data_IF_034018870562
#
_entry.id   IF_034018870562
#
_cell.length_a   1.000
_cell.length_b   1.000
_cell.length_c   1.000
_cell.angle_alpha   90.00
_cell.angle_beta   90.00
_cell.angle_gamma   90.00
#
_symmetry.space_group_name_H-M   'P 1'
#
loop_
_entity.id
_entity.type
_entity.pdbx_description
1 polymer ?
#
# COMPACT_ATOMS: atom_id res chain seq x y z
N UNK A 1 -27.22 21.74 5.67
CA UNK A 1 -26.11 21.27 4.56
C UNK A 1 -27.20 20.47 3.33
N UNK A 2 -27.62 21.79 2.39
CA UNK A 2 -28.10 20.62 1.29
C UNK A 2 -28.01 19.74 0.69
N UNK A 3 -28.29 18.43 0.67
CA UNK A 3 -27.94 17.01 0.22
C UNK A 3 -28.39 17.39 -1.01
N UNK A 4 -27.86 17.43 -2.05
CA UNK A 4 -27.57 16.71 -3.58
C UNK A 4 -26.86 15.52 -3.93
N UNK A 5 -27.53 14.95 -4.17
CA UNK A 5 -27.50 13.26 -4.81
C UNK A 5 -26.39 13.43 -5.76
N UNK A 6 -25.09 12.75 -5.17
CA UNK A 6 -23.82 12.72 -6.14
C UNK A 6 -24.08 11.50 -7.27
N UNK A 7 -24.01 11.77 -8.47
CA UNK A 7 -24.18 11.00 -9.84
C UNK A 7 -22.89 10.40 -10.24
N UNK A 8 -22.53 9.25 -9.91
CA UNK A 8 -21.36 8.61 -10.70
C UNK A 8 -22.37 8.18 -12.10
N UNK A 9 -20.80 7.31 -12.57
CA UNK A 9 -21.00 7.31 -14.14
C UNK A 9 -22.10 6.23 -14.57
N UNK A 10 -22.75 5.77 -13.43
CA UNK A 10 -24.51 4.73 -13.98
C UNK A 10 -25.12 5.05 -13.17
N UNK A 11 -26.28 5.95 -13.26
CA UNK A 11 -27.79 5.80 -12.70
C UNK A 11 -27.94 5.64 -11.42
N UNK A 12 -28.07 6.55 -10.60
CA UNK A 12 -28.16 6.95 -8.70
C UNK A 12 -27.00 6.87 -8.06
N UNK A 13 -26.46 7.58 -7.13
CA UNK A 13 -25.83 7.29 -5.97
C UNK A 13 -25.84 6.20 -5.03
N UNK A 14 -25.05 5.69 -4.44
CA UNK A 14 -25.60 4.59 -3.57
C UNK A 14 -25.98 5.24 -2.64
N UNK A 15 -26.87 4.28 -2.03
CA UNK A 15 -27.47 4.84 -0.97
C UNK A 15 -26.64 5.10 0.49
N UNK A 16 -26.86 6.30 0.81
CA UNK A 16 -26.19 6.72 2.06
C UNK A 16 -24.31 7.34 1.83
N UNK A 17 -24.38 7.12 0.86
CA UNK A 17 -22.77 7.71 0.50
C UNK A 17 -22.44 9.50 1.46
N UNK A 18 -23.24 9.98 0.96
CA UNK A 18 -22.99 11.27 1.67
C UNK A 18 -23.03 11.76 3.28
N UNK A 19 -24.04 10.22 3.99
CA UNK A 19 -24.20 10.21 5.39
C UNK A 19 -22.77 9.71 5.60
N UNK A 20 -22.19 8.62 5.17
CA UNK A 20 -20.49 7.90 5.47
C UNK A 20 -19.82 9.00 5.37
N UNK A 21 -19.73 9.86 3.90
CA UNK A 21 -18.54 10.69 3.84
C UNK A 21 -18.70 12.13 5.02
N UNK A 22 -20.01 12.47 5.37
CA UNK A 22 -19.84 13.32 6.93
C UNK A 22 -19.75 12.62 7.81
N UNK A 23 -19.62 11.27 8.46
CA UNK A 23 -19.66 11.07 9.32
C UNK A 23 -18.11 10.92 9.22
N UNK A 24 -17.19 10.20 8.49
CA UNK A 24 -16.02 9.89 8.32
C UNK A 24 -15.09 10.97 8.50
N UNK A 25 -15.54 12.86 7.25
CA UNK A 25 -14.90 13.49 7.42
C UNK A 25 -14.92 14.77 9.02
N UNK A 26 -16.09 13.95 9.66
CA UNK A 26 -15.84 14.79 11.22
C UNK A 26 -15.16 14.09 12.09
N UNK A 27 -14.49 13.05 11.76
CA UNK A 27 -13.64 12.37 12.69
C UNK A 27 -12.62 12.50 11.80
N UNK A 28 -11.75 12.63 11.02
CA UNK A 28 -10.84 11.72 10.19
C UNK A 28 -10.30 13.29 9.73
N UNK A 29 -9.17 13.55 9.45
CA UNK A 29 -8.44 14.74 8.58
C UNK A 29 -8.17 13.93 7.40
N UNK A 30 -9.62 13.72 6.56
CA UNK A 30 -9.13 13.52 5.21
C UNK A 30 -8.81 14.24 3.75
N UNK A 31 -8.46 13.91 3.35
CA UNK A 31 -7.50 14.73 2.00
C UNK A 31 -8.26 14.53 0.64
N UNK A 32 -8.41 13.25 0.76
CA UNK A 32 -9.53 12.82 -0.65
C UNK A 32 -10.25 11.31 0.02
N UNK A 33 -11.10 11.42 -0.77
CA UNK A 33 -12.11 9.73 -0.58
C UNK A 33 -12.67 9.39 -2.49
N UNK A 34 -12.11 8.40 -2.67
CA UNK A 34 -12.47 7.90 -3.68
C UNK A 34 -13.62 6.58 -3.71
N UNK A 35 -14.46 6.62 -4.60
CA UNK A 35 -15.29 5.70 -4.27
C UNK A 35 -15.09 4.74 -5.59
N UNK A 36 -14.96 3.45 -5.59
CA UNK A 36 -14.74 2.35 -6.41
C UNK A 36 -15.83 1.37 -6.54
N UNK A 37 -16.72 0.99 -7.36
CA UNK A 37 -17.33 -0.30 -7.22
C UNK A 37 -16.90 -1.54 -7.71
N UNK A 38 -17.14 -2.65 -7.41
CA UNK A 38 -16.80 -3.79 -7.39
C UNK A 38 -17.38 -4.32 -8.83
N UNK A 39 -17.03 -5.37 -9.19
CA UNK A 39 -17.49 -6.35 -10.36
C UNK A 39 -17.35 -7.75 -9.77
N UNK A 40 -18.04 -8.82 -10.51
CA UNK A 40 -18.47 -10.05 -10.29
C UNK A 40 -17.01 -10.49 -9.61
N UNK A 41 -15.98 -9.81 -9.95
CA UNK A 41 -14.43 -10.42 -9.68
C UNK A 41 -13.74 -9.63 -7.96
N UNK A 42 -14.96 -9.07 -7.38
CA UNK A 42 -14.48 -8.57 -6.03
C UNK A 42 -15.27 -8.92 -5.11
N UNK A 43 -14.83 -8.91 -4.33
CA UNK A 43 -14.96 -9.30 -2.50
C UNK A 43 -15.82 -8.09 -2.10
N UNK A 44 -16.36 -6.86 -2.62
CA UNK A 44 -16.71 -6.09 -2.30
C UNK A 44 -18.20 -4.93 -3.44
N UNK A 45 -19.35 -4.58 -2.47
CA UNK A 45 -20.12 -3.92 -3.67
C UNK A 45 -19.59 -2.42 -4.17
N UNK A 46 -18.23 -1.73 -2.68
CA UNK A 46 -18.30 -0.34 -3.21
C UNK A 46 -17.09 -0.37 -2.10
N UNK A 47 -16.24 -0.09 -2.51
CA UNK A 47 -15.01 0.15 -1.81
C UNK A 47 -14.93 2.03 -1.59
N UNK A 48 -14.26 2.30 -0.81
CA UNK A 48 -13.58 3.52 -0.48
C UNK A 48 -12.43 3.85 -0.29
N UNK A 49 -11.56 4.23 -0.75
CA UNK A 49 -10.64 4.54 -0.76
C UNK A 49 -10.64 5.68 -0.03
N UNK A 50 -9.52 6.53 1.00
CA UNK A 50 -9.61 7.26 2.25
C UNK A 50 -8.06 7.33 2.05
N UNK A 51 -7.60 8.48 1.66
CA UNK A 51 -5.99 9.32 1.42
C UNK A 51 -6.73 10.22 2.85
N UNK A 52 -5.63 10.55 3.84
CA UNK A 52 -5.61 11.21 4.58
C UNK A 52 -4.22 11.34 5.10
N UNK A 53 -4.18 12.54 5.88
CA UNK A 53 -2.71 13.19 6.83
C UNK A 53 -2.14 12.53 8.26
N UNK A 54 -2.83 11.69 8.40
CA UNK A 54 -2.91 11.05 9.86
C UNK A 54 -1.48 9.98 10.13
N UNK A 55 -1.13 10.28 11.19
CA UNK A 55 0.22 9.54 10.23
C UNK A 55 -0.17 7.70 11.10
N UNK A 56 0.44 6.95 10.07
CA UNK A 56 0.49 5.68 10.09
C UNK A 56 0.05 4.71 11.24
N UNK A 57 0.43 5.13 12.29
CA UNK A 57 0.53 4.57 13.09
C UNK A 57 -0.88 4.23 13.88
N UNK A 58 -1.34 5.67 13.70
CA UNK A 58 -2.94 6.22 14.02
C UNK A 58 -3.70 5.21 13.50
N UNK A 59 -3.91 4.93 12.17
CA UNK A 59 -4.28 4.33 11.00
C UNK A 59 -4.64 2.85 11.34
N UNK A 60 -3.40 2.34 12.10
CA UNK A 60 -4.07 0.74 12.62
C UNK A 60 -4.54 0.86 14.28
N UNK A 61 -4.26 1.68 14.66
CA UNK A 61 -5.15 1.69 16.29
C UNK A 61 -6.62 2.50 16.29
N UNK A 62 -6.73 3.40 15.64
CA UNK A 62 -7.58 4.65 16.12
C UNK A 62 -8.84 4.46 14.61
N UNK A 63 -7.66 4.56 13.15
CA UNK A 63 -8.89 4.98 12.41
C UNK A 63 -9.67 3.78 11.47
N UNK A 64 -9.00 2.68 12.02
CA UNK A 64 -9.79 1.17 11.86
C UNK A 64 -10.79 0.58 11.90
N UNK A 65 -10.96 0.80 13.46
CA UNK A 65 -11.84 0.61 14.67
C UNK A 65 -12.92 1.79 13.88
N UNK A 66 -12.43 3.20 14.20
CA UNK A 66 -13.23 3.94 13.56
C UNK A 66 -14.11 3.81 12.53
N UNK A 67 -13.60 3.72 11.49
CA UNK A 67 -13.90 3.59 10.35
C UNK A 67 -15.22 2.10 10.07
N UNK A 68 -14.98 0.85 10.64
CA UNK A 68 -15.35 -0.05 11.13
C UNK A 68 -16.89 0.00 11.56
N UNK A 69 -16.81 1.07 12.42
CA UNK A 69 -18.02 1.66 13.42
C UNK A 69 -18.48 1.95 12.31
N UNK A 70 -18.59 3.12 11.96
CA UNK A 70 -19.20 4.21 10.71
C UNK A 70 -19.99 3.01 9.84
N UNK A 71 -18.99 1.89 9.14
CA UNK A 71 -19.52 1.05 8.17
C UNK A 71 -20.71 -0.04 8.80
N UNK A 72 -20.46 -0.55 10.22
CA UNK A 72 -21.15 -1.87 10.32
C UNK A 72 -22.37 -1.47 9.99
N UNK A 73 -22.97 -0.14 9.42
CA UNK A 73 -24.81 -0.35 9.29
C UNK A 73 -24.82 -0.14 7.67
N UNK A 74 -23.50 -0.10 7.18
CA UNK A 74 -23.75 -0.45 5.37
C UNK A 74 -22.94 -1.42 4.85
N UNK A 75 -23.75 -2.59 4.83
CA UNK A 75 -22.69 -3.95 4.36
C UNK A 75 -22.09 -3.74 3.38
N UNK A 76 -22.87 -3.00 2.25
CA UNK A 76 -22.21 -2.75 0.81
C UNK A 76 -20.99 -2.12 0.70
N UNK A 77 -20.20 -1.30 1.74
CA UNK A 77 -19.19 -0.80 1.53
C UNK A 77 -18.31 -1.21 2.55
N UNK A 78 -16.56 -1.25 1.77
CA UNK A 78 -15.61 -1.31 2.58
C UNK A 78 -14.69 0.09 2.39
N UNK A 79 -13.97 -0.31 2.91
CA UNK A 79 -12.75 0.75 2.87
C UNK A 79 -11.15 0.45 3.22
N UNK A 80 -10.30 0.98 2.17
CA UNK A 80 -9.07 1.02 2.36
C UNK A 80 -8.36 2.61 2.53
N UNK A 81 -7.20 2.51 3.85
CA UNK A 81 -6.82 4.06 4.07
C UNK A 81 -5.06 3.94 3.97
N UNK A 82 -5.03 4.91 3.40
CA UNK A 82 -3.83 5.05 3.00
C UNK A 82 -3.38 6.99 3.90
N UNK A 83 -2.17 6.45 4.08
CA UNK A 83 -1.57 8.23 4.20
C UNK A 83 -1.39 8.75 2.92
N UNK A 84 -1.82 9.94 2.86
CA UNK A 84 -1.14 11.18 1.78
C UNK A 84 0.40 10.67 1.11
N UNK A 85 1.54 10.94 1.47
CA UNK A 85 2.16 10.21 1.25
C UNK A 85 2.50 9.39 0.66
N UNK A 86 2.66 8.10 1.30
CA UNK A 86 2.35 7.13 0.34
C UNK A 86 1.47 6.53 -0.36
N UNK A 87 0.50 7.16 -0.67
CA UNK A 87 -0.51 7.07 -1.72
C UNK A 87 0.54 8.18 -2.81
N UNK A 88 0.89 9.17 -2.95
CA UNK A 88 1.68 10.01 -4.24
C UNK A 88 3.10 9.49 -4.17
N UNK A 89 3.90 8.79 -3.25
CA UNK A 89 4.83 8.35 -3.98
C UNK A 89 4.64 6.74 -4.24
N UNK A 90 3.42 5.74 -4.16
CA UNK A 90 3.12 4.66 -4.75
C UNK A 90 2.77 5.36 -6.50
N UNK A 91 2.16 6.15 -6.67
CA UNK A 91 1.16 6.55 -7.99
C UNK A 91 2.65 7.25 -8.60
N UNK A 92 3.52 8.40 -8.13
CA UNK A 92 5.11 8.43 -9.22
C UNK A 92 5.57 6.77 -9.41
N UNK A 93 5.61 5.96 -8.61
CA UNK A 93 6.19 4.57 -9.27
C UNK A 93 5.66 3.66 -9.85
N UNK A 94 4.30 4.11 -10.11
CA UNK A 94 3.51 3.20 -11.25
C UNK A 94 2.53 2.49 -10.69
N UNK A 95 2.21 2.81 -9.47
CA UNK A 95 1.49 1.66 -8.88
C UNK A 95 -0.12 1.50 -9.31
N UNK A 96 -0.27 0.46 -10.22
CA UNK A 96 -1.71 0.44 -10.70
C UNK A 96 -2.94 0.75 -9.92
N UNK A 97 -2.41 -0.12 -8.56
CA UNK A 97 -4.06 -0.23 -7.64
C UNK A 97 -4.08 1.81 -7.44
N UNK A 98 -3.34 2.06 -7.15
CA UNK A 98 -3.80 4.08 -7.10
C UNK A 98 -3.81 4.46 -8.36
N UNK A 99 -3.21 4.60 -9.33
CA UNK A 99 -3.46 4.96 -10.42
C UNK A 99 -4.99 4.78 -11.37
N UNK A 100 -5.40 3.55 -11.10
CA UNK A 100 -6.54 3.00 -11.63
C UNK A 100 -7.87 3.37 -10.73
N UNK A 101 -7.55 3.13 -9.19
CA UNK A 101 -8.40 3.59 -8.62
C UNK A 101 -8.65 4.85 -7.58
N UNK A 102 -7.52 5.68 -7.55
CA UNK A 102 -7.31 7.30 -7.39
C UNK A 102 -7.74 8.07 -8.85
N UNK A 103 -8.28 7.95 -9.61
CA UNK A 103 -8.89 8.74 -10.56
C UNK A 103 -9.72 9.78 -10.31
N UNK A 104 -9.92 11.18 -10.85
CA UNK A 104 -10.64 12.34 -10.56
C UNK A 104 -12.50 11.61 -11.01
N UNK A 105 -12.43 11.11 -11.80
CA UNK A 105 -13.72 10.50 -11.95
C UNK A 105 -14.76 9.85 -10.92
N UNK A 106 -13.68 9.46 -9.90
CA UNK A 106 -14.49 8.25 -8.67
C UNK A 106 -14.00 9.23 -7.18
N UNK A 107 -13.83 10.35 -7.75
CA UNK A 107 -13.73 11.21 -6.73
C UNK A 107 -14.51 11.96 -5.80
N UNK A 108 -15.45 11.31 -4.86
CA UNK A 108 -16.97 11.32 -4.34
C UNK A 108 -16.24 13.03 -2.83
N UNK A 109 -14.92 12.74 -2.54
CA UNK A 109 -14.73 14.19 -1.67
C UNK A 109 -13.11 14.61 -1.40
N UNK A 110 -13.34 16.20 -1.72
CA UNK A 110 -11.47 16.25 -1.37
C UNK A 110 -11.75 17.84 -0.71
N UNK A 111 -10.79 17.66 0.05
CA UNK A 111 -10.55 18.60 1.28
C UNK A 111 -10.06 20.05 0.29
N UNK A 112 -10.66 21.30 0.87
CA UNK A 112 -11.09 22.61 -0.25
C UNK A 112 -9.53 23.03 0.29
N UNK A 113 -8.33 22.80 0.40
CA UNK A 113 -7.54 23.62 0.71
C UNK A 113 -6.72 23.33 -0.89
N UNK A 114 -6.41 24.82 -1.40
CA UNK A 114 -5.83 24.95 -2.35
C UNK A 114 -4.20 24.44 -2.67
N UNK A 115 -4.11 23.37 -1.84
CA UNK A 115 -2.84 22.84 -1.74
C UNK A 115 -2.87 21.32 -2.06
N UNK A 116 -1.80 21.11 -3.00
CA UNK A 116 -1.47 19.59 -3.30
C UNK A 116 -2.66 18.56 -4.07
N UNK A 117 -2.48 18.58 -5.78
CA UNK A 117 -3.14 17.71 -6.53
C UNK A 117 -1.73 16.20 -6.28
N UNK A 118 -2.86 15.12 -6.26
CA UNK A 118 -2.05 14.47 -6.05
C UNK A 118 -1.19 14.38 -7.26
N UNK A 119 -0.03 14.00 -7.64
CA UNK A 119 0.59 13.92 -8.88
C UNK A 119 0.49 12.97 -9.36
N UNK A 120 -0.54 12.96 -10.72
CA UNK A 120 -0.04 12.14 -11.53
C UNK A 120 0.79 12.11 -12.07
N UNK A 121 1.86 11.51 -12.89
CA UNK A 121 3.06 11.45 -13.09
C UNK A 121 2.73 12.45 -14.78
N UNK A 122 3.56 12.92 -14.31
CA UNK A 122 3.01 14.29 -15.33
C UNK A 122 4.36 13.88 -16.70
N UNK A 123 4.75 12.76 -16.69
CA UNK A 123 5.30 12.16 -17.83
C UNK A 123 4.29 11.79 -18.57
N UNK A 124 4.89 11.48 -19.99
CA UNK A 124 4.33 10.70 -21.04
C UNK A 124 3.51 8.95 -20.49
N UNK A 125 2.30 9.09 -20.72
CA UNK A 125 1.76 8.09 -20.18
C UNK A 125 2.11 6.67 -20.61
N UNK A 126 2.62 6.39 -22.25
CA UNK A 126 3.46 5.34 -22.36
C UNK A 126 4.75 4.86 -21.57
N UNK A 127 5.59 5.78 -21.25
CA UNK A 127 6.78 5.88 -20.32
C UNK A 127 6.36 4.89 -19.63
N UNK A 128 5.21 5.40 -18.49
CA UNK A 128 5.23 4.62 -17.52
C UNK A 128 4.25 3.56 -17.60
N UNK A 129 3.88 3.47 -18.85
CA UNK A 129 3.37 2.08 -18.83
C UNK A 129 4.25 0.70 -19.07
N UNK A 130 5.41 1.13 -19.96
CA UNK A 130 6.91 0.12 -19.96
C UNK A 130 7.34 0.41 -18.63
N UNK A 131 7.48 1.19 -18.31
CA UNK A 131 8.26 1.12 -16.66
C UNK A 131 7.27 -0.21 -15.91
N UNK A 132 6.13 -0.09 -15.88
CA UNK A 132 5.15 -0.54 -14.94
C UNK A 132 5.03 -2.33 -15.63
N UNK A 133 5.40 -2.32 -16.71
CA UNK A 133 5.43 -3.72 -17.41
C UNK A 133 7.02 -4.20 -17.15
N UNK A 134 7.81 -3.47 -17.43
CA UNK A 134 9.73 -3.96 -16.89
C UNK A 134 9.70 -3.89 -15.56
N UNK A 135 9.37 -3.45 -14.38
CA UNK A 135 8.88 -3.61 -13.21
C UNK A 135 8.72 -5.43 -12.68
N UNK A 136 7.58 -5.20 -13.43
CA UNK A 136 6.72 -6.74 -13.46
C UNK A 136 7.28 -8.23 -14.30
N UNK A 137 7.82 -7.86 -14.70
CA UNK A 137 8.71 -8.61 -15.63
C UNK A 137 10.18 -8.94 -14.44
N UNK A 138 10.12 -8.51 -14.17
CA UNK A 138 11.92 -7.82 -13.26
C UNK A 138 11.54 -8.86 -11.61
N UNK A 139 10.32 -8.81 -11.16
CA UNK A 139 9.44 -9.21 -9.99
C UNK A 139 8.96 -10.71 -10.32
N UNK A 140 8.57 -10.92 -11.49
CA UNK A 140 7.90 -12.57 -11.99
C UNK A 140 9.59 -13.13 -12.49
N UNK A 141 10.64 -12.31 -13.04
CA UNK A 141 11.64 -13.00 -13.09
C UNK A 141 12.36 -13.45 -12.00
N UNK A 142 12.26 -12.73 -10.93
CA UNK A 142 12.80 -13.52 -9.33
C UNK A 142 12.31 -14.66 -9.08
N UNK A 143 10.39 -14.62 -9.15
CA UNK A 143 10.09 -15.05 -8.40
C UNK A 143 9.96 -16.63 -9.07
N UNK A 144 10.35 -16.68 -10.69
CA UNK A 144 10.67 -17.95 -11.23
C UNK A 144 12.22 -18.52 -11.06
N UNK A 145 12.88 -17.88 -10.68
CA UNK A 145 14.14 -18.25 -9.53
C UNK A 145 13.63 -19.50 -9.07
N UNK A 146 12.91 -18.63 -7.66
CA UNK A 146 12.55 -19.50 -6.78
C UNK A 146 11.90 -21.14 -7.13
N UNK A 147 10.93 -20.76 -8.52
CA UNK A 147 10.29 -22.04 -8.74
C UNK A 147 11.50 -23.23 -9.56
N UNK A 148 12.60 -22.19 -9.91
CA UNK A 148 13.30 -23.15 -10.60
C UNK A 148 14.03 -23.96 -9.11
N UNK A 149 14.49 -23.49 -8.20
CA UNK A 149 15.20 -24.28 -6.93
C UNK A 149 13.71 -25.21 -6.20
N UNK A 150 12.65 -25.42 -6.68
CA UNK A 150 11.94 -26.41 -5.98
C UNK A 150 11.72 -27.55 -6.96
N UNK A 151 12.10 -26.99 -8.58
CA UNK A 151 12.36 -28.39 -9.00
C UNK A 151 13.66 -29.04 -9.00
N UNK A 152 15.03 -28.08 -8.62
CA UNK A 152 16.27 -28.51 -8.28
C UNK A 152 16.22 -29.28 -6.96
N UNK A 153 15.63 -29.17 -5.64
CA UNK A 153 15.61 -29.83 -4.50
C UNK A 153 15.14 -30.95 -4.69
N UNK A 154 13.89 -31.04 -5.41
CA UNK A 154 12.78 -32.19 -5.71
C UNK A 154 13.78 -32.99 -6.27
N UNK A 155 14.21 -32.91 -7.37
CA UNK A 155 15.16 -34.08 -8.45
C UNK A 155 16.34 -34.47 -7.49
N UNK A 156 16.93 -33.64 -6.74
CA UNK A 156 18.09 -34.97 -5.44
C UNK A 156 17.52 -35.15 -4.00
N UNK A 157 15.97 -34.69 -4.15
CA UNK A 157 15.20 -35.97 -3.32
C UNK A 157 15.02 -34.85 -1.56
N UNK A 158 15.64 -33.66 -1.72
CA UNK A 158 15.77 -32.75 -0.92
C UNK A 158 14.04 -31.95 -0.48
N UNK A 159 13.47 -33.12 0.13
CA UNK A 159 12.10 -32.62 -0.57
C UNK A 159 11.71 -31.14 0.66
N UNK A 160 12.07 -31.32 1.83
CA UNK A 160 11.68 -30.21 2.78
C UNK A 160 12.08 -28.81 2.13
N UNK A 161 13.48 -28.67 1.15
CA UNK A 161 14.15 -27.45 0.73
C UNK A 161 13.43 -27.20 -0.36
N UNK A 162 12.82 -28.15 -0.88
CA UNK A 162 11.98 -28.08 -2.09
C UNK A 162 10.54 -27.56 -1.25
N UNK A 163 9.98 -27.40 -0.39
CA UNK A 163 8.82 -27.11 0.25
C UNK A 163 8.67 -25.83 0.44
N UNK A 164 10.11 -25.59 1.10
CA UNK A 164 10.88 -24.03 1.23
C UNK A 164 10.57 -23.21 0.02
N UNK A 165 11.47 -23.77 -1.22
CA UNK A 165 11.36 -23.01 -2.25
C UNK A 165 9.78 -22.94 -2.68
N UNK A 166 8.74 -23.53 -2.54
CA UNK A 166 7.46 -23.37 -3.22
C UNK A 166 6.68 -22.56 -2.23
N UNK A 167 7.03 -22.30 -0.51
CA UNK A 167 6.64 -21.10 0.05
C UNK A 167 7.18 -20.09 0.02
N UNK A 168 8.33 -19.62 -0.67
CA UNK A 168 9.15 -18.90 -1.01
C UNK A 168 8.51 -18.02 -2.38
N UNK A 169 8.60 -18.92 -2.88
CA UNK A 169 7.33 -18.35 -4.63
C UNK A 169 6.25 -18.52 -4.44
N UNK A 170 5.48 -18.59 -3.19
CA UNK A 170 3.86 -18.28 -3.43
C UNK A 170 4.15 -16.98 -2.43
N UNK A 171 5.12 -16.41 -1.53
CA UNK A 171 5.41 -15.30 -0.57
C UNK A 171 5.07 -14.59 -1.57
N UNK A 172 6.58 -14.33 -3.09
CA UNK A 172 6.35 -13.42 -3.71
C UNK A 172 5.33 -13.68 -4.69
N UNK A 173 4.54 -14.21 -5.01
CA UNK A 173 3.62 -14.47 -5.89
C UNK A 173 2.71 -13.15 -5.18
N UNK A 174 2.18 -13.50 -3.89
CA UNK A 174 1.44 -12.52 -2.58
C UNK A 174 1.73 -10.91 -2.89
N UNK A 175 3.36 -11.08 -2.80
CA UNK A 175 3.72 -9.63 -2.41
C UNK A 175 3.67 -9.10 -3.87
N UNK A 176 3.88 -9.72 -4.89
CA UNK A 176 2.99 -8.74 -6.47
C UNK A 176 1.95 -8.37 -6.44
N UNK A 177 1.35 -9.44 -6.33
CA UNK A 177 -0.22 -9.22 -6.74
C UNK A 177 -0.74 -8.36 -5.69
N UNK A 178 -0.48 -7.59 -4.07
CA UNK A 178 -1.09 -7.33 -3.23
C UNK A 178 -0.86 -5.74 -3.21
N UNK A 179 0.95 -5.55 -4.49
CA UNK A 179 1.20 -4.34 -4.51
C UNK A 179 0.18 -3.71 -5.91
N UNK A 180 -0.25 -4.36 -6.60
CA UNK A 180 -1.16 -4.15 -7.62
C UNK A 180 -2.77 -3.85 -7.63
N UNK A 181 -2.94 -4.95 -6.61
CA UNK A 181 -4.36 -5.58 -6.39
C UNK A 181 -4.55 -4.37 -5.13
N UNK A 182 -4.26 -4.65 -3.77
CA UNK A 182 -4.23 -3.92 -2.72
C UNK A 182 -3.83 -2.42 -2.37
N UNK A 183 -2.89 -1.89 -3.28
CA UNK A 183 -1.92 -1.41 -3.29
C UNK A 183 -0.91 -1.36 -1.94
N UNK A 184 -1.15 -1.84 -1.19
CA UNK A 184 0.36 -2.52 -0.16
C UNK A 184 0.54 -3.62 0.00
N UNK A 185 1.75 -4.04 0.13
CA UNK A 185 2.24 -5.01 0.64
C UNK A 185 1.91 -5.84 1.80
N UNK A 186 1.34 -6.58 2.43
CA UNK A 186 1.26 -7.38 3.53
C UNK A 186 2.90 -7.97 4.10
N UNK A 187 3.57 -7.30 4.96
CA UNK A 187 4.09 -7.48 6.33
C UNK A 187 3.97 -8.72 6.87
N UNK A 188 4.26 -10.04 6.51
CA UNK A 188 4.67 -11.55 7.57
C UNK A 188 5.23 -12.42 6.10
N UNK A 189 4.75 -13.61 6.72
CA UNK A 189 5.85 -14.50 6.11
C UNK A 189 5.06 -15.84 5.90
N UNK A 190 3.53 -15.35 6.74
CA UNK A 190 2.70 -16.53 6.03
C UNK A 190 1.60 -16.20 5.41
N UNK A 191 1.62 -17.56 4.20
CA UNK A 191 1.03 -17.58 3.04
C UNK A 191 -0.84 -17.16 3.15
N UNK A 192 -0.80 -17.86 4.55
CA UNK A 192 -2.55 -17.92 5.41
C UNK A 192 -2.64 -16.15 4.77
N UNK A 193 -2.21 -15.91 5.79
CA UNK A 193 -2.43 -14.58 5.97
C UNK A 193 -2.28 -12.98 4.15
N UNK A 194 -1.27 -13.27 3.94
CA UNK A 194 -1.37 -13.24 2.45
C UNK A 194 -2.81 -13.41 1.47
N UNK A 195 -2.85 -14.74 1.47
CA UNK A 195 -4.23 -15.36 0.92
C UNK A 195 -5.62 -14.52 1.75
N UNK A 196 -5.50 -14.51 2.68
CA UNK A 196 -6.62 -13.67 3.48
C UNK A 196 -6.72 -12.39 3.07
N UNK A 197 -5.42 -11.75 2.96
CA UNK A 197 -5.39 -10.31 2.68
C UNK A 197 -5.85 -9.78 1.33
N UNK A 198 -5.60 -10.42 0.50
CA UNK A 198 -5.92 -10.54 -1.11
C UNK A 198 -7.27 -10.65 -1.31
N UNK A 199 -7.57 -11.52 -0.62
CA UNK A 199 -9.40 -12.41 -0.99
C UNK A 199 -10.44 -11.33 -0.30
N UNK A 200 -9.37 -9.92 0.78
CA UNK A 200 -10.64 -8.97 1.06
C UNK A 200 -10.51 -8.29 -0.03
N UNK A 201 -9.59 -8.25 -1.37
CA UNK A 201 -10.17 -7.34 -2.10
C UNK A 201 -11.41 -8.16 -3.44
N UNK A 202 -10.05 -9.68 -3.87
CA UNK A 202 -10.43 -10.46 -5.12
C UNK A 202 -11.88 -11.46 -4.34
N UNK A 203 -12.61 -11.48 -5.06
CA UNK A 203 -13.91 -12.92 -4.74
C UNK A 203 -13.32 -14.40 -4.65
N UNK A 204 -12.35 -14.64 -5.82
CA UNK A 204 -11.67 -15.87 -5.74
C UNK A 204 -10.20 -15.29 -6.32
N UNK A 205 -9.53 -16.79 -6.01
CA UNK A 205 -8.57 -16.31 -6.78
C UNK A 205 -7.36 -18.05 -7.31
N UNK A 206 -7.28 -18.32 -8.28
CA UNK A 206 -7.29 -20.00 -8.60
C UNK A 206 -5.09 -19.78 -7.88
N UNK A 207 -5.04 -21.53 -7.44
CA UNK A 207 -4.01 -22.06 -6.88
C UNK A 207 -4.09 -21.21 -5.56
N UNK A 208 -5.20 -21.00 -4.94
CA UNK A 208 -5.23 -21.06 -3.24
C UNK A 208 -5.57 -21.62 -2.95
N UNK A 209 -5.51 -21.75 -1.13
CA UNK A 209 -5.72 -22.67 -0.25
C UNK A 209 -7.49 -22.66 0.09
N UNK A 210 -8.38 -23.66 -0.13
CA UNK A 210 -9.73 -23.48 -0.01
C UNK A 210 -9.55 -24.04 2.10
N UNK A 211 -10.05 -23.37 2.41
CA UNK A 211 -9.36 -23.86 3.97
C UNK A 211 -10.20 -24.13 4.78
N UNK A 212 -11.77 -24.57 4.03
CA UNK A 212 -12.87 -25.67 4.76
C UNK A 212 -12.36 -26.87 3.98
N UNK A 213 -11.56 -26.83 3.27
CA UNK A 213 -11.39 -28.38 2.34
C UNK A 213 -9.82 -28.77 3.15
N UNK A 214 -10.03 -30.06 4.36
CA UNK A 214 -9.44 -30.60 5.08
C UNK A 214 -7.75 -30.86 4.42
N UNK A 215 -7.86 -31.13 3.09
CA UNK A 215 -6.62 -31.05 2.96
C UNK A 215 -5.92 -30.16 1.89
N UNK A 216 -6.82 -29.38 1.90
CA UNK A 216 -5.88 -27.83 1.54
C UNK A 216 -5.58 -27.42 2.60
N UNK A 217 -6.37 -27.09 4.25
CA UNK A 217 -5.83 -26.46 5.32
C UNK A 217 -4.47 -27.27 5.32
N UNK A 218 -4.48 -28.66 5.68
CA UNK A 218 -2.98 -29.39 5.65
C UNK A 218 -1.95 -28.92 5.06
N UNK A 219 -1.94 -29.01 3.67
CA UNK A 219 -1.35 -28.87 2.56
C UNK A 219 -0.63 -27.15 2.87
N UNK A 220 -1.92 -25.99 3.44
CA UNK A 220 -1.38 -24.87 3.50
C UNK A 220 -0.58 -24.95 4.62
N UNK A 221 -0.92 -25.66 6.45
CA UNK A 221 -0.34 -25.80 7.38
C UNK A 221 1.41 -26.35 7.34
N UNK A 222 1.10 -27.06 6.37
CA UNK A 222 2.50 -27.73 5.57
C UNK A 222 3.56 -26.59 5.54
N UNK A 223 3.07 -25.73 4.38
CA UNK A 223 3.55 -25.05 3.42
C UNK A 223 4.27 -24.13 4.26
N UNK A 224 3.55 -23.27 5.88
CA UNK A 224 3.44 -22.16 5.64
C UNK A 224 4.79 -22.88 7.18
N UNK A 225 4.70 -23.78 7.35
CA UNK A 225 5.93 -24.53 8.65
C UNK A 225 6.75 -24.49 7.86
N UNK A 226 7.12 -24.76 6.31
CA UNK A 226 8.36 -25.14 5.67
C UNK A 226 9.42 -23.91 5.44
N UNK A 227 8.60 -22.73 5.79
CA UNK A 227 9.34 -21.38 6.54
C UNK A 227 10.54 -20.81 7.29
N UNK A 228 9.58 -21.75 8.70
CA UNK A 228 10.92 -21.85 9.67
C UNK A 228 11.60 -23.15 10.31
N UNK A 229 10.69 -24.51 10.08
CA UNK A 229 10.61 -25.81 10.11
C UNK A 229 11.93 -26.55 9.02
N UNK A 230 11.44 -26.26 7.77
CA UNK A 230 12.84 -26.83 7.17
C UNK A 230 14.29 -26.28 7.12
N UNK A 231 14.08 -25.33 7.84
CA UNK A 231 15.54 -24.92 8.34
C UNK A 231 16.26 -25.15 9.19
N UNK A 232 15.45 -25.43 10.55
CA UNK A 232 16.34 -25.57 11.93
C UNK A 232 15.52 -26.53 12.61
N UNK A 233 14.38 -27.48 12.05
CA UNK A 233 13.96 -28.63 12.60
C UNK A 233 14.69 -30.11 11.67
N UNK A 234 14.64 -31.35 12.63
CA UNK A 234 14.66 -32.39 11.94
C UNK A 234 12.95 -33.13 11.86
N UNK A 235 12.25 -32.55 12.06
CA UNK A 235 11.17 -33.00 12.31
C UNK A 235 10.28 -32.50 11.37
N UNK A 236 10.22 -31.72 10.41
CA UNK A 236 9.70 -31.36 8.89
C UNK A 236 9.72 -32.32 8.25
N UNK A 237 8.60 -33.49 8.21
CA UNK A 237 8.18 -34.54 7.01
C UNK A 237 7.82 -33.99 6.24
N UNK A 238 7.84 -33.97 4.61
CA UNK A 238 6.37 -33.56 3.50
C UNK A 238 7.00 -34.67 2.43
N UNK A 239 5.84 -35.18 2.10
CA UNK A 239 5.78 -36.56 1.23
C UNK A 239 5.94 -35.97 -0.69
N UNK A 240 6.65 -36.84 -1.20
CA UNK A 240 6.43 -35.89 -3.06
C UNK A 240 5.16 -35.72 -3.67
N UNK A 241 4.21 -36.47 -2.82
CA UNK A 241 3.07 -36.13 -3.22
C UNK A 241 2.48 -34.71 -3.08
N UNK A 242 2.58 -34.39 -1.88
CA UNK A 242 2.07 -32.79 -1.63
C UNK A 242 2.86 -32.18 -1.86
N UNK A 243 4.22 -32.49 -2.03
CA UNK A 243 5.49 -31.43 -3.15
C UNK A 243 4.56 -31.12 -4.64
N UNK A 244 4.17 -31.98 -5.22
CA UNK A 244 3.66 -32.21 -6.59
C UNK A 244 1.83 -31.57 -6.55
N UNK A 245 1.31 -31.54 -5.11
CA UNK A 245 -0.09 -30.61 -5.06
C UNK A 245 -0.03 -29.34 -5.15
N UNK A 246 1.52 -28.74 -3.71
CA UNK A 246 2.14 -27.70 -3.76
C UNK A 246 2.29 -26.88 -5.26
N UNK A 247 3.28 -28.05 -6.37
CA UNK A 247 3.39 -27.48 -7.22
C UNK A 247 2.57 -27.50 -8.47
N UNK A 248 1.41 -28.08 -8.61
CA UNK A 248 0.05 -27.55 -9.23
C UNK A 248 -0.67 -26.68 -8.94
N UNK A 249 -0.61 -26.28 -7.65
CA UNK A 249 -1.62 -24.99 -7.29
C UNK A 249 -0.81 -23.76 -7.75
N UNK A 250 0.76 -23.37 -7.13
CA UNK A 250 2.07 -22.64 -7.35
C UNK A 250 1.77 -22.53 -8.94
N UNK A 251 1.76 -23.78 -9.74
CA UNK A 251 1.33 -23.38 -11.27
C UNK A 251 0.01 -22.72 -11.73
N UNK A 252 -1.14 -22.59 -11.18
CA UNK A 252 -2.22 -22.03 -11.35
C UNK A 252 -1.98 -20.91 -10.48
N UNK A 253 -1.29 -20.43 -9.30
CA UNK A 253 -1.59 -19.00 -8.85
C UNK A 253 -0.76 -18.02 -9.53
N UNK A 254 0.07 -18.44 -10.60
CA UNK A 254 1.40 -18.00 -11.12
C UNK A 254 0.98 -17.42 -12.64
N UNK A 255 -0.32 -18.38 -12.92
CA UNK A 255 -1.16 -17.96 -14.08
C UNK A 255 -2.14 -16.71 -13.99
N UNK A 256 -2.38 -16.79 -12.38
CA UNK A 256 -3.67 -15.51 -11.96
C UNK A 256 -2.73 -14.82 -11.78
N UNK A 257 -1.36 -14.64 -11.20
CA UNK A 257 -1.19 -12.99 -11.20
C UNK A 257 -0.88 -12.52 -12.41
N UNK A 258 -0.36 -13.27 -13.84
CA UNK A 258 -0.15 -12.78 -14.91
C UNK A 258 -1.43 -12.18 -15.33
N UNK A 259 -2.42 -13.15 -15.07
CA UNK A 259 -3.99 -12.64 -15.72
C UNK A 259 -4.69 -11.14 -15.05
N UNK A 260 -4.47 -11.14 -13.75
CA UNK A 260 -4.52 -9.60 -13.09
C UNK A 260 -3.86 -8.83 -13.51
N UNK A 261 -2.11 -9.07 -13.70
CA UNK A 261 -1.54 -7.66 -14.17
C UNK A 261 -2.06 -7.54 -15.48
N UNK A 262 -2.26 -8.19 -16.33
CA UNK A 262 -2.98 -7.90 -17.61
C UNK A 262 -4.14 -7.38 -17.81
N UNK A 263 -5.27 -7.83 -16.73
CA UNK A 263 -6.54 -6.81 -16.69
C UNK A 263 -5.86 -5.57 -15.64
N UNK A 264 -5.58 -5.52 -14.80
CA UNK A 264 -4.98 -3.79 -14.23
C UNK A 264 -4.33 -2.81 -15.29
N UNK A 265 -3.60 -3.94 -16.21
CA UNK A 265 -2.66 -3.17 -16.85
C UNK A 265 -3.86 -2.44 -18.43
N UNK A 266 -4.98 -3.30 -18.47
CA UNK A 266 -5.85 -3.18 -19.48
C UNK A 266 -6.98 -1.59 -19.14
N UNK A 267 -7.25 -1.43 -17.71
CA UNK A 267 -7.62 -0.80 -16.88
C UNK A 267 -6.97 1.09 -16.68
N UNK A 268 -5.85 0.69 -16.75
CA UNK A 268 -5.03 2.05 -17.05
C UNK A 268 -4.95 2.19 -18.62
N UNK A 269 -4.99 1.21 -19.48
CA UNK A 269 -5.04 2.04 -20.71
C UNK A 269 -5.89 2.84 -21.28
N UNK A 270 -7.10 2.30 -20.46
CA UNK A 270 -8.48 2.85 -20.26
C UNK A 270 -8.47 4.03 -19.88
N UNK A 271 -8.37 4.05 -18.80
CA UNK A 271 -7.73 5.32 -18.14
C UNK A 271 -7.86 6.65 -18.56
N UNK A 272 -6.25 5.67 -19.53
CA UNK A 272 -5.29 7.33 -20.13
C UNK A 272 -6.54 7.40 -21.76
N UNK A 273 -6.90 6.82 -22.08
CA UNK A 273 -7.37 7.22 -22.94
C UNK A 273 -8.52 7.97 -22.66
N UNK A 274 -9.41 7.77 -22.16
CA UNK A 274 -10.76 8.74 -21.55
C UNK A 274 -10.42 10.13 -21.11
N UNK A 275 -9.51 9.78 -20.64
CA UNK A 275 -8.37 11.71 -19.90
C UNK A 275 -8.16 12.28 -20.52
N UNK A 276 -7.74 11.55 -22.13
CA UNK A 276 -7.81 12.82 -23.59
C UNK A 276 -9.48 13.17 -23.77
N UNK A 277 -10.50 12.86 -23.32
CA UNK A 277 -11.84 12.96 -24.21
C UNK A 277 -12.88 13.53 -23.09
N UNK A 278 -12.62 13.59 -21.85
CA UNK A 278 -13.72 14.00 -21.00
C UNK A 278 -13.25 15.16 -20.15
N UNK A 279 -13.37 16.41 -21.09
CA UNK A 279 -12.87 17.47 -19.99
C UNK A 279 -14.14 18.08 -19.45
N UNK A 280 -15.51 17.10 -18.40
CA UNK A 280 -16.44 17.97 -17.54
C UNK A 280 -16.47 17.89 -16.25
N UNK A 281 -16.36 18.99 -15.58
CA UNK A 281 -16.37 18.68 -13.79
C UNK A 281 -17.69 17.85 -13.53
N UNK A 282 -17.59 16.39 -12.51
CA UNK A 282 -18.33 16.40 -11.83
C UNK A 282 -18.68 16.41 -10.35
N UNK A 283 -19.56 16.67 -10.04
CA UNK A 283 -19.96 17.06 -8.71
C UNK A 283 -19.20 16.37 -7.65
N UNK A 284 -18.49 17.23 -6.70
CA UNK A 284 -17.57 17.04 -5.65
C UNK A 284 -17.61 17.54 -4.71
N UNK A 285 -18.01 16.68 -3.35
CA UNK A 285 -18.49 17.10 -2.07
C UNK A 285 -17.19 18.17 -2.23
N UNK A 286 -17.50 19.28 -1.46
CA UNK A 286 -16.39 20.30 -0.40
C UNK A 286 -16.47 20.50 1.30
N UNK A 287 -16.20 20.48 1.88
CA UNK A 287 -16.19 20.95 3.18
C UNK A 287 -17.32 22.01 3.36
N UNK A 288 -18.07 21.88 4.58
CA UNK A 288 -18.79 23.54 4.85
C UNK A 288 -18.02 24.87 4.82
N UNK A 289 -18.50 25.55 4.97
CA UNK A 289 -17.44 26.78 4.45
C UNK A 289 -17.02 27.88 5.85
N UNK A 290 -17.15 27.12 6.64
CA UNK A 290 -17.08 27.91 7.76
C UNK A 290 -15.88 26.90 8.73
N UNK A 291 -14.30 26.97 8.16
CA UNK A 291 -13.32 27.17 8.78
C UNK A 291 -12.42 28.17 8.78
N UNK A 292 -11.73 28.83 9.68
CA UNK A 292 -10.82 30.11 9.59
C UNK A 292 -9.41 29.21 9.32
N UNK A 293 -8.69 29.47 8.12
CA UNK A 293 -7.54 29.58 7.89
C UNK A 293 -6.70 28.94 8.75
N UNK A 294 -5.94 28.04 9.60
CA UNK A 294 -4.79 27.94 10.24
C UNK A 294 -3.20 28.28 9.34
N UNK A 295 -3.24 29.95 9.41
CA UNK A 295 -1.79 29.89 8.51
C UNK A 295 -0.30 29.17 9.18
N UNK A 296 -0.36 28.45 8.27
CA UNK A 296 0.97 27.38 8.34
C UNK A 296 2.16 27.82 7.94
N UNK A 297 3.15 28.41 8.89
CA UNK A 297 4.20 29.05 8.54
C UNK A 297 5.30 27.73 8.28
N UNK A 298 5.62 27.11 6.93
CA UNK A 298 6.19 26.23 7.02
C UNK A 298 7.89 26.85 6.84
N UNK A 299 8.72 26.73 7.51
CA UNK A 299 10.34 26.87 7.40
C UNK A 299 10.82 25.78 6.11
N UNK A 300 11.18 26.23 4.97
CA UNK A 300 11.32 25.97 3.93
C UNK A 300 13.05 25.51 4.42
N UNK A 301 13.35 24.27 4.29
CA UNK A 301 14.65 23.68 4.44
C UNK A 301 15.31 23.37 3.35
N UNK A 302 16.40 24.15 2.93
CA UNK A 302 17.46 24.01 1.41
C UNK A 302 18.33 23.67 1.77
N UNK A 303 19.17 22.71 0.82
CA UNK A 303 20.17 22.04 1.18
C UNK A 303 20.62 22.25 -0.36
N UNK A 304 22.05 22.16 -0.81
CA UNK A 304 22.62 21.82 -2.05
C UNK A 304 22.07 20.46 -2.73
N UNK A 305 22.47 19.72 -2.02
CA UNK A 305 22.11 17.97 -2.77
C UNK A 305 21.73 17.05 -1.69
N UNK A 306 20.91 16.27 -2.09
CA UNK A 306 20.29 14.75 -0.98
C UNK A 306 21.93 13.98 -0.55
N UNK A 307 22.89 14.32 -0.89
CA UNK A 307 24.13 13.81 -0.11
C UNK A 307 24.22 14.67 1.24
N UNK A 308 24.17 16.26 0.92
CA UNK A 308 24.39 17.40 2.13
C UNK A 308 23.62 16.91 3.39
N UNK A 309 22.24 16.99 2.11
CA UNK A 309 20.94 16.50 3.78
C UNK A 309 21.38 15.33 3.80
N UNK A 310 21.61 14.24 3.87
CA UNK A 310 21.53 12.75 4.60
C UNK A 310 22.94 12.41 5.65
N UNK A 311 24.22 13.86 5.26
CA UNK A 311 25.31 14.28 6.16
C UNK A 311 24.97 14.62 7.42
N UNK A 312 23.55 16.01 7.03
CA UNK A 312 22.72 16.70 8.01
C UNK A 312 22.24 15.69 9.19
N UNK A 313 21.55 15.23 8.24
CA UNK A 313 20.71 13.95 9.94
C UNK A 313 21.51 13.29 10.25
N UNK A 314 22.36 12.97 9.10
CA UNK A 314 23.33 11.94 10.23
C UNK A 314 23.95 12.32 11.64
N UNK A 315 24.47 13.38 11.15
CA UNK A 315 25.00 14.17 12.34
C UNK A 315 24.21 14.49 13.46
N UNK A 316 23.14 15.03 13.27
CA UNK A 316 22.25 15.00 13.99
C UNK A 316 21.40 13.85 15.10
N UNK A 317 21.86 12.70 14.41
CA UNK A 317 21.17 11.56 14.95
C UNK A 317 22.47 11.33 16.01
N UNK A 318 23.61 11.58 15.56
CA UNK A 318 24.93 10.88 16.36
C UNK A 318 24.71 12.04 17.21
N UNK A 319 24.48 13.15 17.18
CA UNK A 319 24.49 14.31 18.51
C UNK A 319 23.63 13.85 19.13
N UNK A 320 22.03 13.86 19.41
CA UNK A 320 20.72 12.98 19.99
C UNK A 320 21.21 11.54 20.79
N UNK A 321 21.99 11.01 19.92
CA UNK A 321 22.57 9.28 20.78
C UNK A 321 23.89 9.38 21.82
N UNK A 322 24.56 10.59 21.47
CA UNK A 322 25.48 11.08 22.46
C UNK A 322 24.70 11.82 23.65
N UNK A 323 24.34 12.83 23.65
CA UNK A 323 23.22 13.41 24.65
C UNK A 323 22.26 12.52 25.31
N UNK A 324 21.54 11.24 24.83
CA UNK A 324 21.15 10.41 25.45
C UNK A 324 21.73 9.40 26.62
N UNK A 325 23.25 9.37 26.18
CA UNK A 325 24.03 8.64 27.00
C UNK A 325 24.80 9.71 28.33
N UNK A 326 24.23 9.76 29.20
CA UNK A 326 24.32 10.37 30.42
C UNK A 326 25.91 10.94 30.63
N UNK A 327 27.17 10.37 29.99
CA UNK A 327 28.72 10.47 30.56
C UNK A 327 29.51 10.82 29.47
N UNK A 328 28.38 11.45 27.93
CA UNK A 328 30.02 11.62 26.75
C UNK A 328 29.28 13.55 26.96
N UNK A 329 30.53 14.18 26.98
CA UNK A 329 30.59 15.37 26.62
C UNK A 329 30.51 15.51 24.84
N UNK A 330 29.92 16.02 24.18
CA UNK A 330 29.18 16.03 23.23
C UNK A 330 30.75 16.91 22.03
N UNK A 331 30.93 15.83 21.35
CA UNK A 331 32.40 16.09 20.91
C UNK A 331 32.20 17.09 19.89
N UNK A 332 33.12 18.21 19.96
CA UNK A 332 33.22 19.69 19.39
C UNK A 332 32.95 19.14 18.07
N UNK A 333 33.39 18.11 17.44
CA UNK A 333 33.27 17.78 15.65
C UNK A 333 32.96 16.61 15.98
N UNK A 334 31.63 16.22 14.96
CA UNK A 334 31.16 14.83 14.20
C UNK A 334 32.32 14.30 13.48
N UNK A 335 33.11 13.34 14.23
CA UNK A 335 34.24 12.77 12.62
C UNK A 335 33.39 11.74 12.37
N UNK A 336 33.85 12.62 10.57
CA UNK A 336 33.39 11.87 9.34
C UNK A 336 33.31 12.99 8.09
N UNK A 337 32.77 14.28 8.54
CA UNK A 337 32.50 15.41 7.51
C UNK A 337 32.34 16.66 8.24
N UNK A 338 32.90 17.91 7.62
CA UNK A 338 33.16 19.36 7.94
C UNK A 338 31.83 20.31 8.93
N UNK A 339 30.66 19.57 9.16
CA UNK A 339 29.40 20.25 10.50
C UNK A 339 30.12 20.38 11.83
N UNK A 340 30.23 21.68 12.36
CA UNK A 340 30.23 21.81 13.57
C UNK A 340 29.17 21.82 13.76
N UNK A 341 29.29 20.94 15.13
CA UNK A 341 28.22 20.89 16.40
C UNK A 341 26.38 21.92 16.07
N UNK A 342 27.37 23.35 16.04
CA UNK A 342 26.71 24.71 16.03
C UNK A 342 25.54 24.44 14.64
N UNK A 343 26.21 23.90 13.44
CA UNK A 343 25.28 23.83 12.29
C UNK A 343 24.30 23.12 12.29
N UNK A 344 24.59 21.38 13.26
CA UNK A 344 23.87 20.58 13.66
C UNK A 344 22.60 21.19 14.28
N UNK A 345 23.04 22.07 15.43
CA UNK A 345 21.66 22.37 16.70
C UNK A 345 20.99 23.45 16.13
N UNK A 346 21.49 24.11 14.66
CA UNK A 346 20.72 25.18 14.25
C UNK A 346 19.29 24.39 13.38
N UNK A 347 20.19 23.25 12.45
CA UNK A 347 18.85 22.67 11.91
C UNK A 347 18.20 22.08 13.10
N UNK A 348 18.17 21.11 14.08
CA UNK A 348 17.73 21.40 14.93
C UNK A 348 16.66 21.66 15.28
N UNK A 349 17.12 23.14 15.35
CA UNK A 349 16.33 24.06 16.26
C UNK A 349 15.57 24.40 15.24
N UNK A 350 15.58 24.65 13.47
CA UNK A 350 14.65 24.98 12.36
C UNK A 350 13.75 23.74 12.50
N UNK A 351 14.18 22.41 12.77
CA UNK A 351 12.77 21.29 12.94
C UNK A 351 11.94 21.14 13.80
N UNK A 352 12.11 22.03 15.57
CA UNK A 352 11.55 22.01 16.26
C UNK A 352 10.05 23.21 16.07
N UNK A 353 9.07 22.25 16.27
CA UNK A 353 7.73 23.07 16.30
C UNK A 353 7.87 24.51 16.60
N UNK A 354 7.89 25.44 16.42
CA UNK A 354 7.37 26.93 17.22
C UNK A 354 6.82 26.64 17.90
N UNK A 355 6.99 26.86 19.28
CA UNK A 355 6.52 27.00 20.38
C UNK A 355 4.58 27.77 19.91
N UNK A 356 4.08 27.04 20.61
CA UNK A 356 2.39 27.64 20.80
C UNK A 356 2.72 29.06 21.37
N UNK A 357 2.21 30.70 21.15
CA UNK A 357 2.48 31.07 21.43
C UNK A 357 1.52 31.81 22.08
N UNK A 358 1.09 30.88 23.88
CA UNK A 358 -0.21 31.15 23.85
C UNK A 358 -0.36 32.71 24.31
N UNK A 359 -1.70 32.81 23.55
CA UNK A 359 -2.39 34.22 23.41
C UNK A 359 -4.05 33.94 23.02
#
# INVERSE_FOLDING_TARGET
>A
METEDIKTRTGEAPKGLNEIIAKIVEEIEVEHIYLNRGTDRHAFTYRLNIITRVAQNDISEQIRPLLNSILQQYPDYCHRVFTFTYACNEIAQGNLYFINNCHESDLVYKANIDSLQMAYPNGEPSKLYENIKKDFKRDMSRMKSFKKGVHYFKAQKRLPQSAFMVHQTFEQGYRILERFICGKVKICHSIKNHQTYVLKTLSKLEGTFQIESNLDSKLLDLLDDAYSSARYTNSYDISKQEIEQLSQKLGLFIKEIKFWFRHELSVFEQNITEEELDHRPKQVLKPPTNQKEPEYLFRKLEFDNSFEMLCMAKSLMIVCATCLQDDVAPPMHVNGFDYSINEVLQLAVKLLPMRETSL
#
